data_IF_430015008170
#
_entry.id   IF_430015008170
#
_cell.length_a   1.000
_cell.length_b   1.000
_cell.length_c   1.000
_cell.angle_alpha   90.00
_cell.angle_beta   90.00
_cell.angle_gamma   90.00
#
_symmetry.space_group_name_H-M   'P 1'
#
loop_
_entity.id
_entity.type
_entity.pdbx_description
1 polymer ?
#
# COMPACT_ATOMS: atom_id res chain seq x y z
N UNK A 1 6.89 -42.54 -4.42
CA UNK A 1 7.24 -42.21 -3.19
C UNK A 1 8.08 -40.91 -3.10
N UNK A 2 7.92 -40.39 -1.45
CA UNK A 2 9.45 -39.52 -0.73
C UNK A 2 10.57 -40.99 -0.71
N UNK A 3 11.97 -40.02 -1.04
CA UNK A 3 13.34 -40.88 -0.41
C UNK A 3 13.42 -40.09 0.25
N UNK A 4 13.63 -40.47 1.56
CA UNK A 4 13.70 -39.64 2.79
C UNK A 4 14.93 -40.51 3.74
N UNK A 5 16.01 -39.87 3.50
CA UNK A 5 17.32 -40.29 4.96
C UNK A 5 17.58 -39.41 5.53
N UNK A 6 17.71 -39.89 7.10
CA UNK A 6 17.28 -39.22 8.05
C UNK A 6 18.68 -39.42 8.79
N UNK A 7 19.79 -38.81 8.98
CA UNK A 7 21.33 -39.30 10.14
C UNK A 7 21.20 -38.19 11.05
N UNK A 8 21.97 -38.47 12.31
CA UNK A 8 22.02 -38.01 13.32
C UNK A 8 22.25 -36.76 13.30
N UNK A 9 22.65 -35.80 12.27
CA UNK A 9 22.76 -34.59 12.27
C UNK A 9 21.83 -33.26 11.18
N UNK A 10 21.31 -34.95 10.31
CA UNK A 10 20.79 -34.31 8.77
C UNK A 10 19.84 -35.12 8.34
N UNK A 11 18.98 -34.18 7.36
CA UNK A 11 17.91 -34.92 6.84
C UNK A 11 18.06 -34.58 5.12
N UNK A 12 18.11 -35.72 4.28
CA UNK A 12 18.09 -35.81 2.99
C UNK A 12 16.54 -35.58 2.57
N UNK A 13 15.99 -35.10 1.95
CA UNK A 13 14.70 -35.34 1.13
C UNK A 13 14.73 -35.30 -0.21
N UNK A 14 14.05 -36.18 -1.06
CA UNK A 14 14.00 -36.14 -2.63
C UNK A 14 12.32 -36.63 -2.92
N UNK A 15 11.73 -36.03 -3.39
CA UNK A 15 10.26 -36.40 -3.98
C UNK A 15 9.89 -35.96 -5.73
N UNK A 16 9.12 -36.46 -6.17
CA UNK A 16 8.81 -35.98 -7.40
C UNK A 16 7.25 -36.47 -7.21
N UNK A 17 6.75 -34.88 -7.47
CA UNK A 17 5.47 -34.40 -7.09
C UNK A 17 4.56 -33.66 -8.35
N UNK A 18 3.64 -34.06 -9.00
CA UNK A 18 2.60 -33.51 -9.52
C UNK A 18 1.78 -32.14 -8.95
N UNK A 19 2.06 -31.00 -9.98
CA UNK A 19 0.99 -29.84 -9.45
C UNK A 19 0.62 -29.27 -10.38
N UNK A 20 0.04 -28.26 -10.18
CA UNK A 20 -0.86 -27.81 -11.46
C UNK A 20 -0.36 -27.28 -12.82
N UNK A 21 1.09 -27.21 -12.50
CA UNK A 21 2.23 -26.83 -13.29
C UNK A 21 2.76 -27.98 -13.66
N UNK A 22 2.48 -29.21 -13.64
CA UNK A 22 2.91 -30.41 -14.04
C UNK A 22 3.79 -31.12 -13.14
N UNK A 23 4.47 -31.95 -13.38
CA UNK A 23 4.99 -33.02 -12.71
C UNK A 23 6.80 -32.20 -12.55
N UNK A 24 7.35 -31.98 -11.26
CA UNK A 24 8.77 -31.63 -10.66
C UNK A 24 9.37 -32.47 -9.47
N UNK A 25 10.55 -32.28 -9.93
CA UNK A 25 11.41 -33.11 -8.78
C UNK A 25 11.25 -32.05 -7.88
N UNK A 26 11.02 -32.49 -6.48
CA UNK A 26 11.61 -31.77 -5.55
C UNK A 26 12.40 -31.98 -4.50
N UNK A 27 13.95 -31.35 -3.91
CA UNK A 27 14.70 -32.41 -3.01
C UNK A 27 15.22 -31.23 -2.38
N UNK A 28 15.62 -31.04 -1.18
CA UNK A 28 16.72 -30.73 -0.28
C UNK A 28 17.33 -31.20 0.58
N UNK A 29 18.21 -30.71 1.72
CA UNK A 29 19.20 -30.79 2.35
C UNK A 29 19.08 -29.98 3.78
N UNK A 30 18.89 -30.64 5.08
CA UNK A 30 18.35 -29.87 6.70
C UNK A 30 19.99 -30.34 6.77
N UNK A 31 20.70 -29.38 7.72
CA UNK A 31 21.34 -29.40 9.08
C UNK A 31 20.52 -29.29 10.43
N UNK A 32 20.81 -30.21 10.97
CA UNK A 32 20.31 -29.91 12.83
C UNK A 32 20.94 -29.55 13.22
N UNK A 33 20.19 -28.36 14.23
CA UNK A 33 20.95 -27.39 15.44
C UNK A 33 21.38 -28.56 16.47
N UNK A 34 20.89 -30.16 16.36
CA UNK A 34 21.54 -30.74 17.65
C UNK A 34 21.00 -32.46 17.09
N UNK A 35 21.52 -33.41 17.40
CA UNK A 35 21.65 -34.82 17.38
C UNK A 35 19.94 -35.46 17.89
N UNK A 36 19.39 -36.14 16.83
CA UNK A 36 18.13 -36.47 16.55
C UNK A 36 18.77 -38.23 16.87
N UNK A 37 17.67 -38.95 17.35
CA UNK A 37 17.36 -40.41 17.13
C UNK A 37 17.16 -40.70 15.59
N UNK A 38 18.31 -42.18 15.78
CA UNK A 38 18.01 -42.95 13.72
C UNK A 38 17.20 -44.03 14.08
N UNK A 39 16.73 -44.42 15.36
CA UNK A 39 16.03 -45.67 15.19
C UNK A 39 15.17 -45.67 14.31
N UNK A 40 14.65 -46.93 13.55
CA UNK A 40 13.52 -46.92 13.30
C UNK A 40 11.89 -46.84 13.41
N UNK A 41 11.87 -46.56 15.00
CA UNK A 41 11.20 -46.65 15.98
C UNK A 41 11.02 -45.03 16.30
N UNK A 42 12.28 -44.27 16.19
CA UNK A 42 12.20 -42.52 16.59
C UNK A 42 12.00 -41.78 15.33
N UNK A 43 11.47 -42.74 13.94
CA UNK A 43 11.35 -41.58 12.66
C UNK A 43 10.13 -42.15 12.15
N UNK A 44 9.29 -41.43 12.65
CA UNK A 44 7.63 -41.83 11.70
C UNK A 44 7.84 -41.27 10.66
N UNK A 45 7.39 -41.27 9.28
CA UNK A 45 6.98 -40.97 7.94
C UNK A 45 6.00 -41.07 7.43
N UNK A 46 4.27 -40.50 7.56
CA UNK A 46 3.84 -40.40 7.18
C UNK A 46 3.19 -39.52 5.85
N UNK A 47 2.97 -40.08 4.85
CA UNK A 47 2.78 -39.68 3.48
C UNK A 47 1.48 -39.43 3.02
N UNK A 48 0.60 -38.43 2.92
CA UNK A 48 -0.37 -38.15 2.64
C UNK A 48 -0.44 -37.67 1.48
N UNK A 49 -1.96 -37.45 0.79
CA UNK A 49 -2.08 -37.22 -1.03
C UNK A 49 -1.51 -35.81 -1.17
N UNK A 50 -1.64 -34.73 0.16
CA UNK A 50 -1.09 -33.38 0.10
C UNK A 50 0.29 -32.81 0.37
N UNK A 51 0.31 -33.72 1.38
CA UNK A 51 2.21 -33.09 2.75
C UNK A 51 2.50 -34.74 2.72
N UNK A 52 3.69 -34.70 2.94
CA UNK A 52 4.70 -35.45 3.62
C UNK A 52 4.88 -34.80 5.51
N UNK A 53 4.60 -35.54 6.46
CA UNK A 53 4.97 -35.27 7.54
C UNK A 53 6.09 -36.41 7.79
N UNK A 54 7.26 -35.96 8.62
CA UNK A 54 8.44 -36.25 9.50
C UNK A 54 8.13 -36.37 10.97
N UNK A 55 8.12 -36.98 11.84
CA UNK A 55 7.80 -36.57 13.12
C UNK A 55 9.50 -37.50 13.53
N UNK A 56 10.58 -36.49 14.81
CA UNK A 56 11.68 -36.98 14.81
C UNK A 56 12.02 -36.40 16.23
N UNK A 57 12.47 -38.17 16.91
CA UNK A 57 12.62 -38.11 18.37
C UNK A 57 13.93 -37.22 18.54
N UNK A 58 14.39 -36.43 19.09
CA UNK A 58 15.23 -35.09 19.72
C UNK A 58 16.07 -36.99 20.49
N UNK A 59 17.40 -36.51 20.53
CA UNK A 59 18.60 -37.28 21.47
C UNK A 59 18.51 -36.60 22.46
N UNK A 60 18.37 -35.39 22.97
CA UNK A 60 18.52 -34.40 24.04
C UNK A 60 17.01 -34.00 24.46
N UNK A 61 16.69 -34.39 25.35
CA UNK A 61 15.46 -33.11 25.84
C UNK A 61 15.89 -32.19 26.02
N UNK A 62 15.71 -31.32 25.06
CA UNK A 62 16.03 -29.69 25.37
C UNK A 62 15.28 -28.95 24.44
N UNK A 63 15.10 -27.44 24.70
CA UNK A 63 14.32 -26.71 23.67
C UNK A 63 15.46 -26.12 22.46
N UNK A 64 15.22 -26.58 21.75
CA UNK A 64 15.26 -25.78 19.92
C UNK A 64 15.14 -24.33 19.77
N UNK A 65 16.21 -23.65 19.63
CA UNK A 65 15.90 -22.43 19.26
C UNK A 65 15.74 -21.86 17.74
N UNK A 66 16.41 -23.14 17.09
CA UNK A 66 16.06 -22.99 15.62
C UNK A 66 16.27 -24.79 15.31
N UNK A 67 15.16 -24.88 14.33
CA UNK A 67 15.57 -26.52 13.66
C UNK A 67 17.30 -26.94 13.11
N UNK A 68 17.82 -25.70 12.19
CA UNK A 68 18.96 -26.03 11.81
C UNK A 68 20.01 -25.02 12.25
N UNK A 69 21.50 -25.22 11.47
CA UNK A 69 22.52 -25.00 11.66
C UNK A 69 22.48 -23.66 10.77
N UNK A 70 22.46 -22.57 10.84
CA UNK A 70 23.01 -21.80 9.64
C UNK A 70 22.05 -20.97 9.08
N UNK A 71 21.95 -20.44 7.77
CA UNK A 71 20.74 -19.19 7.34
C UNK A 71 19.73 -19.91 6.94
N UNK A 72 18.66 -19.58 7.87
CA UNK A 72 17.16 -19.60 7.43
C UNK A 72 16.49 -20.10 5.80
N UNK A 73 16.41 -20.85 5.19
CA UNK A 73 16.17 -21.12 3.95
C UNK A 73 14.91 -20.43 3.72
N UNK A 74 14.07 -19.54 2.78
CA UNK A 74 12.75 -18.83 1.97
C UNK A 74 11.90 -19.94 2.31
N UNK A 75 11.92 -21.12 2.00
CA UNK A 75 11.02 -22.22 2.22
C UNK A 75 10.64 -22.85 3.52
N UNK A 76 11.28 -22.70 4.44
CA UNK A 76 11.37 -23.38 5.63
C UNK A 76 10.41 -22.59 6.93
N UNK A 77 9.09 -22.80 7.12
CA UNK A 77 8.19 -22.25 7.93
C UNK A 77 8.30 -23.07 9.24
N UNK A 78 7.62 -22.11 10.12
CA UNK A 78 7.17 -22.87 11.66
C UNK A 78 5.78 -23.42 11.23
N UNK A 79 5.53 -24.52 11.81
CA UNK A 79 4.05 -25.26 11.65
C UNK A 79 3.46 -24.66 13.11
N UNK A 80 2.56 -23.68 13.46
CA UNK A 80 2.02 -23.24 14.58
C UNK A 80 1.10 -23.92 15.04
N UNK A 81 0.54 -25.19 14.37
CA UNK A 81 -0.54 -25.71 14.72
C UNK A 81 -0.07 -27.14 15.30
N UNK A 82 1.00 -27.31 15.27
CA UNK A 82 1.86 -28.22 16.18
C UNK A 82 2.80 -27.65 17.35
N UNK A 83 3.27 -26.45 17.53
CA UNK A 83 4.28 -25.56 18.04
C UNK A 83 3.79 -25.69 19.26
N UNK A 84 4.51 -26.42 20.71
CA UNK A 84 4.44 -26.44 21.89
C UNK A 84 5.16 -25.25 22.78
N UNK A 85 4.36 -24.39 23.40
CA UNK A 85 5.26 -23.57 24.65
C UNK A 85 6.23 -24.48 25.45
N UNK A 86 7.30 -23.58 25.76
CA UNK A 86 8.07 -24.44 26.83
C UNK A 86 7.87 -24.77 28.06
N UNK A 87 6.93 -23.70 28.40
CA UNK A 87 5.65 -23.85 30.05
C UNK A 87 5.24 -24.92 30.02
N UNK A 88 4.73 -25.16 28.63
CA UNK A 88 3.38 -26.34 28.46
C UNK A 88 3.96 -27.64 28.49
N UNK A 89 5.30 -27.89 28.49
CA UNK A 89 5.70 -29.45 28.83
C UNK A 89 4.84 -29.94 30.01
N UNK A 90 3.98 -30.82 29.53
CA UNK A 90 3.59 -32.29 30.69
C UNK A 90 4.94 -32.41 31.55
N UNK A 91 5.52 -32.08 32.29
CA UNK A 91 6.03 -32.52 33.81
C UNK A 91 5.43 -32.23 34.70
N UNK A 92 5.15 -33.52 35.63
CA UNK A 92 3.93 -33.45 36.75
C UNK A 92 4.50 -32.04 37.67
N UNK A 93 3.57 -31.57 37.65
CA UNK A 93 4.01 -30.23 38.95
C UNK A 93 2.57 -30.29 39.99
N UNK A 94 3.06 -31.27 41.23
CA UNK A 94 2.10 -31.23 42.35
C UNK A 94 1.53 -29.39 42.29
N UNK A 95 0.37 -29.63 42.90
CA UNK A 95 -0.46 -28.00 42.72
C UNK A 95 0.20 -27.61 43.91
N UNK A 96 0.35 -26.73 44.27
CA UNK A 96 1.15 -25.91 44.76
C UNK A 96 -0.08 -24.71 44.73
N UNK A 97 -1.04 -24.16 45.78
CA UNK A 97 -2.44 -23.35 45.42
C UNK A 97 -1.81 -22.01 45.02
N UNK A 98 -1.87 -21.67 43.86
CA UNK A 98 -1.54 -20.45 43.48
C UNK A 98 -2.22 -19.24 44.12
N UNK A 99 -1.72 -18.15 45.02
CA UNK A 99 -1.98 -17.38 45.20
C UNK A 99 -3.05 -16.51 44.95
N UNK A 100 -4.17 -15.58 45.43
CA UNK A 100 -4.87 -14.77 44.45
C UNK A 100 -3.94 -13.54 42.85
N UNK A 101 -3.33 -12.58 43.87
CA UNK A 101 -2.28 -12.40 42.78
C UNK A 101 -1.60 -12.90 41.72
N UNK A 102 -1.11 -13.89 41.79
CA UNK A 102 -0.61 -14.66 40.30
C UNK A 102 -1.82 -15.67 39.68
N UNK A 103 -3.06 -15.70 39.65
CA UNK A 103 -4.30 -16.03 39.01
C UNK A 103 -4.15 -14.68 38.51
N UNK A 104 -4.51 -13.41 38.62
CA UNK A 104 -4.73 -12.29 38.48
C UNK A 104 -3.76 -11.81 37.49
N UNK A 105 -2.81 -12.29 37.63
CA UNK A 105 -1.51 -12.10 36.67
C UNK A 105 -1.37 -12.70 35.42
N UNK A 106 -1.50 -14.29 35.55
CA UNK A 106 -1.86 -14.98 34.67
C UNK A 106 -3.20 -14.48 34.03
N UNK A 107 -4.68 -14.55 34.53
CA UNK A 107 -5.62 -14.17 33.63
C UNK A 107 -5.47 -12.57 32.72
N UNK A 108 -4.50 -11.54 33.31
CA UNK A 108 -4.26 -10.72 32.82
C UNK A 108 -3.00 -11.21 31.17
N UNK A 109 -2.10 -11.92 31.59
CA UNK A 109 -1.61 -11.84 30.44
C UNK A 109 -2.01 -13.17 29.53
N UNK A 110 -2.86 -13.82 29.71
CA UNK A 110 -3.57 -14.90 29.00
C UNK A 110 -4.87 -13.81 28.21
N UNK A 111 -5.75 -12.78 28.69
CA UNK A 111 -6.23 -11.30 28.00
C UNK A 111 -5.39 -10.92 26.84
N UNK A 112 -4.41 -10.57 27.16
CA UNK A 112 -3.44 -10.12 26.83
C UNK A 112 -2.98 -10.74 25.59
N UNK A 113 -2.58 -12.10 25.50
CA UNK A 113 -2.11 -12.83 24.58
C UNK A 113 -3.74 -13.35 23.35
N UNK A 114 -4.63 -13.60 23.69
CA UNK A 114 -6.20 -13.89 23.50
C UNK A 114 -6.39 -12.37 22.37
N UNK A 115 -5.98 -11.50 22.78
CA UNK A 115 -6.38 -9.63 21.95
C UNK A 115 -4.66 -9.59 21.15
N UNK A 116 -4.00 -10.17 21.17
CA UNK A 116 -2.55 -10.42 20.17
C UNK A 116 -3.08 -11.25 19.21
N UNK A 117 -3.41 -12.73 19.39
CA UNK A 117 -4.03 -13.78 18.62
C UNK A 117 -5.27 -13.29 17.43
N UNK A 118 -6.45 -12.71 18.50
CA UNK A 118 -7.73 -11.99 17.53
C UNK A 118 -6.77 -10.91 16.74
N UNK A 119 -6.18 -10.37 16.92
CA UNK A 119 -5.64 -9.22 16.18
C UNK A 119 -4.80 -9.63 14.92
N UNK A 120 -4.16 -10.90 14.39
CA UNK A 120 -3.39 -11.37 13.79
C UNK A 120 -4.34 -12.38 12.51
N UNK A 121 -5.38 -12.54 13.14
CA UNK A 121 -6.42 -13.73 12.71
C UNK A 121 -7.47 -13.07 11.51
N UNK A 122 -7.82 -11.99 11.42
CA UNK A 122 -8.53 -11.32 10.24
C UNK A 122 -7.26 -11.10 8.55
N UNK A 123 -8.07 -10.86 7.62
CA UNK A 123 -7.65 -10.36 6.94
C UNK A 123 -7.52 -9.24 6.77
N UNK A 124 -6.70 -8.49 7.52
CA UNK A 124 -6.22 -7.36 7.24
C UNK A 124 -5.42 -7.08 6.25
N UNK A 125 -5.83 -6.01 5.13
CA UNK A 125 -4.98 -5.70 4.03
C UNK A 125 -3.70 -5.12 4.91
N UNK A 126 -2.80 -5.84 4.44
CA UNK A 126 -1.38 -5.30 5.39
C UNK A 126 -1.50 -4.17 5.40
N UNK A 127 -0.58 -3.40 6.63
CA UNK A 127 -0.46 -1.94 6.53
C UNK A 127 0.29 -1.46 5.40
N UNK A 128 1.16 -2.23 4.59
CA UNK A 128 1.62 -1.56 3.41
C UNK A 128 1.09 -2.03 2.22
N UNK A 129 0.28 -3.10 2.22
CA UNK A 129 -0.69 -3.07 1.03
C UNK A 129 -1.99 -2.15 1.31
N UNK A 130 -1.86 -1.88 1.98
CA UNK A 130 -3.17 -0.24 2.53
C UNK A 130 -2.91 1.09 1.76
N UNK A 131 -1.52 1.14 2.56
CA UNK A 131 -0.89 2.10 1.88
C UNK A 131 -0.82 2.53 0.52
N UNK A 132 0.18 1.06 -0.29
CA UNK A 132 0.03 1.15 -1.94
C UNK A 132 -1.21 1.40 -2.45
N UNK A 133 -2.52 0.56 -1.99
CA UNK A 133 -3.58 0.98 -2.27
C UNK A 133 -3.76 2.81 -2.47
N UNK A 134 -3.81 3.15 -1.49
CA UNK A 134 -4.01 4.46 -1.30
C UNK A 134 -3.17 5.39 -2.04
N UNK A 135 -2.14 5.01 -2.05
CA UNK A 135 -0.84 5.78 -3.27
C UNK A 135 -1.24 5.61 -4.44
N UNK A 136 -1.80 4.44 -4.92
CA UNK A 136 -2.11 4.30 -6.50
C UNK A 136 -3.22 4.71 -6.46
N UNK A 137 -4.35 5.29 -5.58
CA UNK A 137 -5.48 5.82 -5.24
C UNK A 137 -5.27 7.28 -5.70
N UNK A 138 -4.19 7.86 -4.91
CA UNK A 138 -3.41 9.21 -5.17
C UNK A 138 -2.93 9.81 -6.37
N UNK A 139 -2.77 8.99 -6.93
CA UNK A 139 -1.41 9.08 -7.98
C UNK A 139 -2.80 8.97 -9.15
N UNK A 140 -3.71 8.32 -9.08
CA UNK A 140 -4.80 8.03 -10.30
C UNK A 140 -5.45 9.24 -10.29
N UNK A 141 -6.52 9.60 -8.87
CA UNK A 141 -6.90 10.56 -8.84
C UNK A 141 -6.31 12.52 -9.31
N UNK A 142 -5.27 12.58 -9.31
CA UNK A 142 -4.21 13.03 -9.26
C UNK A 142 -3.95 13.51 -10.62
N UNK A 143 -3.65 12.21 -11.30
CA UNK A 143 -3.25 12.31 -13.18
C UNK A 143 -4.96 12.73 -13.46
N UNK A 144 -6.24 12.46 -13.46
CA UNK A 144 -7.36 12.64 -13.93
C UNK A 144 -7.75 14.04 -13.82
N UNK A 145 -7.03 14.34 -12.43
CA UNK A 145 -7.56 16.09 -12.10
C UNK A 145 -6.36 16.43 -12.89
N UNK A 146 -5.29 16.70 -12.83
CA UNK A 146 -4.21 17.60 -14.10
C UNK A 146 -4.53 17.21 -15.70
N UNK A 147 -5.42 15.81 -15.70
CA UNK A 147 -6.07 16.31 -16.86
C UNK A 147 -7.13 17.30 -17.51
N UNK A 148 -8.66 16.89 -16.63
CA UNK A 148 -9.51 17.82 -16.31
C UNK A 148 -8.74 19.04 -15.94
N UNK A 149 -8.60 19.57 -15.05
CA UNK A 149 -7.29 21.00 -15.21
C UNK A 149 -6.83 21.68 -16.41
N UNK A 150 -6.05 20.94 -17.62
CA UNK A 150 -5.87 21.13 -18.42
C UNK A 150 -6.99 21.25 -19.61
N UNK A 151 -7.50 20.36 -19.27
CA UNK A 151 -8.27 20.31 -20.64
C UNK A 151 -9.30 21.55 -20.60
N UNK A 152 -9.80 22.21 -18.90
CA UNK A 152 -10.34 23.20 -19.09
C UNK A 152 -9.91 24.62 -19.37
N UNK A 153 -8.80 24.60 -19.02
CA UNK A 153 -7.53 25.43 -19.62
C UNK A 153 -7.31 25.95 -21.08
N UNK A 154 -7.31 23.88 -21.66
CA UNK A 154 -7.23 24.32 -23.53
C UNK A 154 -8.51 25.00 -24.06
N UNK A 155 -9.73 24.19 -23.69
CA UNK A 155 -10.64 24.85 -24.13
C UNK A 155 -10.93 26.25 -24.16
N UNK A 156 -10.66 26.78 -23.09
CA UNK A 156 -10.89 28.61 -22.89
C UNK A 156 -9.79 29.66 -23.82
N UNK A 157 -8.67 28.66 -23.78
CA UNK A 157 -7.65 29.20 -24.84
C UNK A 157 -8.13 29.16 -26.40
N UNK A 158 -8.64 27.64 -26.97
CA UNK A 158 -9.06 27.60 -27.77
C UNK A 158 -9.80 28.10 -28.29
N UNK A 159 -10.83 28.59 -27.70
CA UNK A 159 -12.39 29.21 -27.89
C UNK A 159 -11.87 31.07 -28.20
N UNK A 160 -10.99 31.31 -27.17
CA UNK A 160 -10.46 32.40 -27.60
C UNK A 160 -9.74 33.05 -28.71
N UNK A 161 -8.86 32.27 -29.34
CA UNK A 161 -8.03 31.90 -30.50
C UNK A 161 -9.22 31.63 -31.41
N UNK A 162 -9.87 30.67 -31.17
CA UNK A 162 -10.80 30.54 -32.50
C UNK A 162 -11.46 31.67 -32.62
N UNK A 163 -12.38 31.86 -31.87
CA UNK A 163 -12.90 33.47 -31.76
C UNK A 163 -11.93 34.69 -32.49
N UNK A 164 -10.78 34.99 -32.50
CA UNK A 164 -10.69 35.52 -32.95
C UNK A 164 -9.64 35.86 -34.56
N UNK A 165 -9.75 34.44 -34.66
CA UNK A 165 -9.13 33.77 -35.48
C UNK A 165 -10.24 34.07 -36.76
N UNK A 166 -11.68 33.59 -36.07
CA UNK A 166 -12.92 33.73 -37.39
C UNK A 166 -13.33 34.98 -37.70
N UNK A 167 -13.36 36.14 -36.17
CA UNK A 167 -14.13 37.13 -36.62
C UNK A 167 -12.70 38.18 -36.49
N UNK A 168 -11.93 38.34 -36.18
CA UNK A 168 -10.57 39.36 -36.09
C UNK A 168 -10.98 39.77 -34.73
N UNK A 169 -10.75 41.60 -35.29
CA UNK A 169 -11.17 42.75 -33.88
C UNK A 169 -12.35 42.56 -33.23
N UNK A 170 -13.14 42.15 -34.37
CA UNK A 170 -14.97 42.19 -34.14
C UNK A 170 -15.25 41.67 -32.83
N UNK A 171 -14.43 40.02 -32.90
CA UNK A 171 -14.21 39.61 -31.90
C UNK A 171 -14.26 39.98 -30.29
N UNK A 172 -13.55 41.35 -30.55
CA UNK A 172 -13.80 41.82 -29.32
C UNK A 172 -15.18 42.46 -28.19
N UNK A 173 -15.97 42.70 -28.96
CA UNK A 173 -17.04 43.17 -28.69
C UNK A 173 -18.00 42.51 -27.99
N UNK A 174 -17.61 40.69 -27.99
CA UNK A 174 -18.55 39.79 -27.59
C UNK A 174 -17.73 38.62 -26.83
N UNK A 175 -16.47 38.84 -26.84
CA UNK A 175 -15.83 37.42 -25.98
C UNK A 175 -15.81 37.26 -24.68
N UNK A 176 -16.02 38.56 -23.85
CA UNK A 176 -16.49 38.67 -22.42
C UNK A 176 -17.69 38.07 -22.22
N UNK A 177 -18.69 38.18 -22.87
CA UNK A 177 -20.29 37.87 -22.50
C UNK A 177 -19.87 36.35 -22.49
N UNK A 178 -19.48 35.99 -23.73
CA UNK A 178 -19.13 34.64 -24.47
C UNK A 178 -18.06 33.76 -22.95
N UNK A 179 -17.31 33.86 -23.03
CA UNK A 179 -16.14 33.67 -22.17
C UNK A 179 -15.84 33.73 -20.21
N UNK A 180 -16.49 34.67 -19.89
CA UNK A 180 -16.10 35.37 -18.54
C UNK A 180 -16.24 34.15 -17.70
N UNK A 181 -17.68 33.05 -17.78
CA UNK A 181 -18.08 32.47 -17.01
C UNK A 181 -17.30 30.96 -16.92
N UNK A 182 -16.65 31.09 -17.87
CA UNK A 182 -15.67 29.89 -18.60
C UNK A 182 -14.23 29.94 -17.81
N UNK A 183 -14.28 31.31 -17.65
CA UNK A 183 -12.79 31.93 -17.13
C UNK A 183 -12.92 32.05 -15.81
N UNK A 184 -13.96 32.36 -15.13
CA UNK A 184 -14.46 31.98 -13.30
C UNK A 184 -14.45 30.73 -12.92
N UNK A 185 -14.95 30.06 -13.65
CA UNK A 185 -15.20 28.45 -13.31
C UNK A 185 -13.51 27.89 -13.49
N UNK A 186 -12.88 28.19 -14.17
CA UNK A 186 -11.39 27.51 -14.49
C UNK A 186 -10.67 28.23 -13.34
N UNK A 187 -10.68 29.27 -13.21
CA UNK A 187 -9.78 30.18 -11.97
C UNK A 187 -10.05 29.56 -10.35
N UNK A 188 -11.69 29.51 -10.40
CA UNK A 188 -12.01 28.87 -9.11
C UNK A 188 -11.47 27.22 -8.76
N UNK A 189 -11.62 26.34 -9.85
CA UNK A 189 -11.14 25.28 -9.99
C UNK A 189 -9.74 25.19 -9.69
N UNK A 190 -8.41 26.04 -9.60
CA UNK A 190 -7.53 26.09 -9.29
C UNK A 190 -6.93 26.32 -7.99
N UNK A 191 -8.15 26.45 -7.26
CA UNK A 191 -7.64 26.14 -5.74
C UNK A 191 -7.47 24.66 -5.20
N UNK A 192 -8.20 24.02 -6.40
CA UNK A 192 -7.75 22.30 -5.52
C UNK A 192 -6.46 22.18 -5.71
N UNK A 193 -5.76 22.81 -6.72
CA UNK A 193 -3.99 23.33 -6.82
C UNK A 193 -3.91 23.33 -5.24
N UNK A 194 -4.16 24.51 -4.60
CA UNK A 194 -3.79 24.86 -3.42
C UNK A 194 -3.98 24.00 -2.34
N UNK A 195 -5.19 23.26 -2.16
CA UNK A 195 -5.82 22.29 -1.64
C UNK A 195 -4.68 21.17 -1.73
N UNK A 196 -4.46 21.02 -2.98
CA UNK A 196 -3.65 19.86 -2.63
C UNK A 196 -2.22 20.25 -1.93
N UNK A 197 -1.78 21.52 -2.50
CA UNK A 197 -0.75 21.42 -1.72
C UNK A 197 -0.34 21.41 -0.04
N UNK A 198 -1.72 22.42 0.39
CA UNK A 198 -1.93 22.14 1.89
C UNK A 198 -2.38 20.51 2.05
N UNK A 199 -2.73 19.78 1.73
CA UNK A 199 -2.84 18.45 2.08
C UNK A 199 -1.68 17.77 1.79
N UNK A 200 -0.53 18.03 1.51
CA UNK A 200 1.02 17.51 1.23
C UNK A 200 0.85 16.23 0.08
N UNK A 201 -0.38 16.80 -0.70
CA UNK A 201 -0.41 15.60 -1.90
C UNK A 201 0.58 15.87 -2.94
N UNK A 202 0.69 17.36 -2.67
CA UNK A 202 2.16 17.63 -4.09
C UNK A 202 2.70 18.59 -3.33
N UNK A 203 4.57 19.09 -3.79
CA UNK A 203 5.57 19.51 -2.98
C UNK A 203 5.27 20.71 -3.54
N UNK A 204 3.87 21.32 -4.07
CA UNK A 204 4.36 22.71 -4.58
C UNK A 204 4.61 23.91 -3.11
N UNK A 205 4.44 25.19 -2.80
CA UNK A 205 4.15 25.86 -2.09
C UNK A 205 2.83 26.75 -2.35
N UNK A 206 2.01 26.18 -1.31
CA UNK A 206 0.11 26.84 -1.30
C UNK A 206 0.26 28.17 -1.32
N UNK A 207 0.88 29.12 -0.95
CA UNK A 207 1.26 30.39 -0.37
C UNK A 207 1.26 31.38 -1.47
N UNK A 208 2.44 30.87 -2.56
CA UNK A 208 2.37 31.45 -3.84
C UNK A 208 1.19 31.36 -4.72
N UNK A 209 0.96 30.21 -4.26
CA UNK A 209 -0.07 29.85 -5.53
C UNK A 209 -1.85 30.18 -5.11
N UNK A 210 -2.01 30.29 -3.51
CA UNK A 210 -3.48 31.05 -3.43
C UNK A 210 -3.13 32.63 -3.81
N UNK A 211 -1.95 33.40 -3.57
CA UNK A 211 -2.20 35.10 -3.62
C UNK A 211 -2.59 34.90 -5.54
N UNK A 212 -1.69 34.30 -5.91
CA UNK A 212 -2.03 34.31 -7.63
C UNK A 212 -3.30 33.89 -7.94
N UNK A 213 -4.09 33.29 -7.64
CA UNK A 213 -5.18 32.47 -8.45
C UNK A 213 -6.33 33.33 -7.32
N UNK A 214 -6.34 34.02 -6.63
CA UNK A 214 -7.16 34.86 -5.61
C UNK A 214 -6.96 36.34 -6.51
N UNK A 215 -5.84 36.60 -6.67
CA UNK A 215 -5.71 37.64 -7.61
C UNK A 215 -5.93 37.82 -9.00
N UNK A 216 -5.96 36.99 -9.66
CA UNK A 216 -6.84 36.51 -10.82
C UNK A 216 -8.10 36.51 -10.90
N UNK A 217 -8.93 35.37 -9.97
CA UNK A 217 -10.45 35.29 -9.30
C UNK A 217 -10.68 37.55 -9.11
N UNK A 218 -10.24 37.55 -8.51
CA UNK A 218 -10.57 39.22 -7.99
C UNK A 218 -10.49 39.92 -9.61
N UNK A 219 -9.66 40.42 -10.22
CA UNK A 219 -9.30 40.90 -11.09
C UNK A 219 -10.79 40.06 -12.34
N UNK A 220 -10.74 39.03 -12.32
CA UNK A 220 -12.21 38.85 -13.29
C UNK A 220 -13.17 39.15 -12.67
N UNK A 221 -13.57 39.45 -11.36
CA UNK A 221 -14.66 40.02 -10.98
C UNK A 221 -14.69 42.02 -11.33
N UNK A 222 -13.72 42.61 -11.17
CA UNK A 222 -13.01 44.15 -11.49
C UNK A 222 -13.42 43.93 -12.94
N UNK A 223 -13.10 43.06 -13.66
CA UNK A 223 -13.38 43.30 -15.01
C UNK A 223 -14.40 43.19 -15.46
N UNK A 224 -15.08 42.25 -14.88
CA UNK A 224 -17.17 41.97 -14.83
C UNK A 224 -17.87 43.14 -14.52
N UNK A 225 -17.35 43.86 -13.50
CA UNK A 225 -17.95 45.35 -12.71
C UNK A 225 -17.87 46.38 -13.60
N UNK A 226 -16.90 46.34 -14.52
CA UNK A 226 -16.70 47.67 -15.47
C UNK A 226 -17.02 47.40 -16.96
N UNK A 227 -18.24 47.83 -17.79
CA UNK A 227 -18.56 46.91 -19.13
C UNK A 227 -17.13 47.91 -20.06
N UNK A 228 -17.14 48.68 -19.53
CA UNK A 228 -15.92 49.60 -20.80
C UNK A 228 -14.59 48.78 -20.93
N UNK A 229 -14.25 47.91 -20.18
CA UNK A 229 -13.34 47.49 -20.89
C UNK A 229 -13.42 45.70 -20.92
N UNK A 230 -14.80 45.35 -21.13
CA UNK A 230 -14.78 44.28 -22.20
C UNK A 230 -15.20 44.14 -22.89
N UNK A 231 -15.05 44.85 -24.07
CA UNK A 231 -14.22 44.91 -25.43
C UNK A 231 -12.68 45.50 -25.35
N UNK A 232 -12.05 46.01 -24.71
CA UNK A 232 -10.81 46.38 -24.90
C UNK A 232 -9.88 45.24 -25.35
N UNK A 233 -8.79 45.47 -25.86
CA UNK A 233 -7.76 44.20 -26.97
C UNK A 233 -7.07 43.88 -25.40
N UNK A 234 -6.80 44.86 -24.59
CA UNK A 234 -6.15 44.59 -23.28
C UNK A 234 -6.59 43.65 -21.93
N UNK A 235 -8.13 43.61 -22.25
CA UNK A 235 -8.50 42.49 -21.39
C UNK A 235 -8.10 41.45 -22.41
N UNK A 236 -9.06 41.06 -23.44
CA UNK A 236 -8.91 39.65 -24.32
C UNK A 236 -7.11 38.87 -24.18
N UNK A 237 -5.65 39.91 -24.86
CA UNK A 237 -4.88 39.56 -24.10
C UNK A 237 -4.06 39.23 -23.07
N UNK A 238 -4.54 39.83 -21.92
CA UNK A 238 -4.33 39.24 -20.22
C UNK A 238 -5.36 37.44 -20.26
N UNK A 239 -6.45 37.88 -20.74
CA UNK A 239 -6.86 36.62 -20.58
C UNK A 239 -6.21 35.05 -21.38
N UNK A 240 -6.26 35.80 -22.39
CA UNK A 240 -5.26 34.95 -23.17
C UNK A 240 -4.09 34.24 -22.66
N UNK A 241 -3.53 35.39 -22.07
CA UNK A 241 -1.89 35.16 -21.98
C UNK A 241 -1.79 34.77 -20.48
N UNK A 242 -3.08 34.73 -19.51
CA UNK A 242 -3.00 33.98 -18.53
C UNK A 242 -3.63 32.59 -18.58
N UNK A 243 -4.44 32.00 -19.55
CA UNK A 243 -4.68 30.90 -19.66
C UNK A 243 -3.42 30.31 -20.58
N UNK A 244 -3.02 30.58 -21.35
CA UNK A 244 -1.96 30.12 -22.41
C UNK A 244 -0.71 29.81 -20.92
N UNK A 245 -0.60 30.59 -19.83
CA UNK A 245 0.56 29.79 -19.05
C UNK A 245 0.45 28.95 -17.87
N UNK A 246 -1.42 28.47 -18.24
CA UNK A 246 -1.62 27.60 -17.43
C UNK A 246 -1.27 26.25 -18.35
N UNK A 247 -1.79 26.45 -19.42
CA UNK A 247 -1.32 25.43 -20.56
C UNK A 247 0.22 24.58 -20.00
N UNK A 248 0.81 25.10 -20.15
CA UNK A 248 2.58 24.90 -20.43
C UNK A 248 2.51 24.67 -18.46
N UNK A 249 2.10 25.14 -17.82
CA UNK A 249 2.59 24.97 -16.32
C UNK A 249 2.71 23.86 -15.71
#
# INVERSE_FOLDING_TARGET
DPEIEVKEKSLNYQAVATGARGRKDYSFHLDFNDEVETNNRDVEVKTSGRHVEVTLTKRRMGWWPQLITGDKPHWLKIDFDKWKHPDESDSDKEEVPMTPEQQMDEMTKKLMFDFDREGKGKNTMSLDEAVNYVRYFQSTYLLVYNVALFLGHFLVVSELLFGFIVYGTDYFDSFWEQTSVRVRICTILQYFDVMHAVFGLTKSGYKAALVQISGRLAMTFIIGGNPNIHTAATTYCLLVTWFLIEIFR
#
